data_IF_708134806333
#
_entry.id   IF_708134806333
#
_cell.length_a   1.000
_cell.length_b   1.000
_cell.length_c   1.000
_cell.angle_alpha   90.00
_cell.angle_beta   90.00
_cell.angle_gamma   90.00
#
_symmetry.space_group_name_H-M   'P 1'
#
loop_
_entity.id
_entity.type
_entity.pdbx_description
1 polymer ?
#
# COMPACT_ATOMS: atom_id res chain seq x y z
N UNK A 1 -6.11 -9.66 -14.15
CA UNK A 1 -5.80 -8.83 -13.35
C UNK A 1 -7.12 -7.83 -12.95
N UNK A 2 -7.55 -7.81 -11.66
CA UNK A 2 -8.10 -6.46 -11.05
C UNK A 2 -7.92 -5.36 -10.93
N UNK A 3 -8.20 -4.44 -11.14
CA UNK A 3 -8.19 -3.35 -10.58
C UNK A 3 -8.91 -2.74 -9.46
N UNK A 4 -8.01 -2.20 -8.53
CA UNK A 4 -8.28 -1.98 -6.73
C UNK A 4 -8.56 -0.54 -6.79
N UNK A 5 -9.26 0.69 -5.67
CA UNK A 5 -10.85 -0.66 -5.10
C UNK A 5 -11.93 -1.09 -6.24
N UNK A 6 -12.31 -2.02 -5.17
CA UNK A 6 -13.63 -2.76 -5.92
C UNK A 6 -14.58 -1.95 -5.71
N UNK A 7 -14.91 -0.30 -6.41
CA UNK A 7 -15.47 0.57 -6.35
C UNK A 7 -16.03 1.54 -7.05
N UNK A 8 -16.90 2.44 -7.96
CA UNK A 8 -17.03 2.95 -9.23
C UNK A 8 -15.90 3.48 -9.30
N UNK A 9 -14.93 4.14 -10.66
CA UNK A 9 -14.16 5.08 -10.64
C UNK A 9 -12.99 4.73 -10.56
N UNK A 10 -11.28 5.10 -10.46
CA UNK A 10 -10.50 5.15 -11.20
C UNK A 10 -9.73 3.83 -10.21
N UNK A 11 -8.97 3.08 -11.35
CA UNK A 11 -8.50 2.07 -10.91
C UNK A 11 -7.09 2.09 -11.23
N UNK A 12 -6.20 0.88 -9.91
CA UNK A 12 -4.82 1.10 -10.08
C UNK A 12 -4.73 -0.41 -10.00
N UNK A 13 -3.49 -0.68 -11.14
CA UNK A 13 -3.72 -2.49 -11.55
C UNK A 13 -2.36 -2.69 -11.03
N UNK A 14 -2.39 -4.24 -10.79
CA UNK A 14 -1.12 -4.92 -10.29
C UNK A 14 0.30 -3.91 -10.46
N UNK A 15 1.05 -4.34 -10.27
CA UNK A 15 2.73 -4.05 -10.67
C UNK A 15 2.65 -5.12 -11.63
N UNK A 16 3.48 -4.74 -12.87
CA UNK A 16 3.63 -5.41 -13.52
C UNK A 16 5.12 -5.81 -13.71
N UNK A 17 5.09 -7.46 -13.52
CA UNK A 17 6.48 -7.69 -13.52
C UNK A 17 6.90 -8.07 -14.66
N UNK A 18 6.67 -8.35 -15.92
CA UNK A 18 6.93 -8.68 -16.94
C UNK A 18 6.95 -9.89 -17.44
N UNK A 19 6.09 -10.95 -16.64
CA UNK A 19 6.42 -12.46 -16.28
C UNK A 19 7.07 -12.91 -15.12
N UNK A 20 8.10 -12.17 -15.04
CA UNK A 20 8.92 -12.53 -13.75
C UNK A 20 8.40 -12.79 -12.54
N UNK A 21 9.12 -13.83 -11.32
CA UNK A 21 8.55 -13.91 -10.30
C UNK A 21 8.88 -12.66 -9.34
N UNK A 22 7.87 -12.09 -8.46
CA UNK A 22 8.15 -10.94 -7.71
C UNK A 22 9.42 -11.60 -6.71
N UNK A 23 10.70 -10.62 -7.08
CA UNK A 23 11.39 -10.97 -5.84
C UNK A 23 12.16 -9.38 -5.69
N UNK A 24 11.35 -9.05 -4.15
CA UNK A 24 11.59 -7.50 -3.41
C UNK A 24 12.85 -7.87 -2.12
N UNK A 25 13.94 -7.34 -2.39
CA UNK A 25 14.77 -6.79 -1.76
C UNK A 25 15.07 -5.63 -1.34
N UNK A 26 15.15 -5.68 0.11
CA UNK A 26 14.68 -4.38 1.21
C UNK A 26 16.18 -3.88 0.75
N UNK A 27 15.99 -2.39 1.28
CA UNK A 27 17.32 -2.00 0.88
C UNK A 27 17.54 -0.90 2.09
N UNK A 28 16.57 -0.15 2.09
CA UNK A 28 16.85 1.02 3.56
C UNK A 28 15.80 1.70 3.65
N UNK A 29 14.92 1.88 5.01
CA UNK A 29 13.93 2.65 5.16
C UNK A 29 14.10 4.17 4.87
N UNK A 30 13.16 4.25 4.34
CA UNK A 30 13.12 5.95 3.65
C UNK A 30 12.32 7.03 4.82
N UNK A 31 11.14 6.49 5.41
CA UNK A 31 10.32 6.83 6.29
C UNK A 31 9.16 5.89 6.52
N UNK A 32 8.28 6.58 7.80
CA UNK A 32 7.04 6.12 8.35
C UNK A 32 6.61 7.51 9.02
N UNK A 33 4.92 6.75 8.69
CA UNK A 33 3.80 7.78 8.86
C UNK A 33 2.27 6.72 9.25
N UNK A 34 1.56 7.93 9.92
CA UNK A 34 0.20 7.49 9.93
C UNK A 34 0.17 5.89 9.42
N UNK A 35 0.25 6.10 8.08
CA UNK A 35 -0.67 5.07 6.84
C UNK A 35 0.56 4.42 6.04
N UNK A 36 1.73 3.82 7.27
CA UNK A 36 2.41 3.27 6.51
C UNK A 36 4.30 3.51 6.53
N UNK A 37 5.01 2.72 6.00
CA UNK A 37 6.27 2.95 6.32
C UNK A 37 6.61 2.95 4.34
N UNK A 38 7.35 3.44 4.45
CA UNK A 38 8.72 3.50 2.60
C UNK A 38 10.08 3.04 2.82
N UNK A 39 9.74 2.25 1.96
CA UNK A 39 11.29 0.97 1.75
C UNK A 39 11.94 1.92 0.50
N UNK A 40 12.82 2.01 0.38
CA UNK A 40 14.04 1.62 -1.03
C UNK A 40 13.71 0.43 -1.01
N UNK A 41 13.71 -0.34 -2.21
CA UNK A 41 14.13 -1.74 -2.31
C UNK A 41 14.03 -1.89 -3.79
N UNK A 42 15.11 -2.93 -4.23
CA UNK A 42 15.28 -3.29 -5.65
C UNK A 42 14.05 -4.68 -6.14
N UNK A 43 13.48 -4.35 -6.65
CA UNK A 43 12.26 -5.24 -7.54
C UNK A 43 12.80 -5.92 -8.60
N UNK A 44 13.36 -7.00 -9.28
CA UNK A 44 14.26 -7.89 -10.47
C UNK A 44 15.04 -6.50 -10.70
N UNK A 45 16.27 -6.32 -10.28
CA UNK A 45 17.27 -5.37 -10.47
C UNK A 45 16.89 -3.85 -10.84
N UNK A 46 15.66 -3.76 -10.51
CA UNK A 46 15.33 -1.94 -10.45
C UNK A 46 14.87 -1.99 -9.34
N UNK A 47 15.36 -0.31 -9.03
CA UNK A 47 15.01 0.27 -7.79
C UNK A 47 13.99 0.87 -7.43
N UNK A 48 13.24 1.07 -6.59
CA UNK A 48 11.96 1.71 -6.27
C UNK A 48 11.74 1.81 -4.99
N UNK A 49 10.69 2.64 -4.75
CA UNK A 49 10.20 3.01 -3.37
C UNK A 49 9.03 2.32 -3.41
N UNK A 50 8.71 1.41 -2.52
CA UNK A 50 7.87 0.57 -2.36
C UNK A 50 7.36 1.34 -0.57
N UNK A 51 5.67 1.84 -1.08
CA UNK A 51 5.42 2.23 0.58
C UNK A 51 4.42 1.18 0.83
N UNK A 52 4.31 0.59 2.15
CA UNK A 52 3.62 -0.68 2.65
C UNK A 52 2.83 -0.08 3.55
N UNK A 53 1.27 -0.11 3.47
CA UNK A 53 0.49 0.29 4.09
C UNK A 53 -0.20 -0.50 5.50
N UNK A 54 0.14 0.14 6.58
CA UNK A 54 -0.86 0.18 7.89
C UNK A 54 -2.41 -0.53 7.56
N UNK A 55 -2.57 -1.17 8.42
CA UNK A 55 -4.11 -1.56 8.65
C UNK A 55 -4.84 -0.51 9.16
N UNK A 56 -5.38 0.65 8.26
CA UNK A 56 -6.26 1.77 9.37
C UNK A 56 -7.72 0.90 9.99
N UNK A 57 -7.77 0.60 11.10
CA UNK A 57 -8.98 0.23 11.40
C UNK A 57 -9.74 1.89 12.02
N UNK A 58 -9.05 3.05 12.38
CA UNK A 58 -10.28 3.91 12.89
C UNK A 58 -10.77 4.96 11.59
N UNK A 59 -11.89 4.99 12.19
CA UNK A 59 -12.80 6.20 11.09
C UNK A 59 -14.22 5.20 10.04
N UNK A 60 -14.24 3.43 10.20
CA UNK A 60 -15.12 3.05 9.92
C UNK A 60 -16.22 2.51 10.50
N UNK A 61 -16.20 2.91 11.47
CA UNK A 61 -17.11 2.86 12.53
C UNK A 61 -17.75 4.40 12.74
N UNK A 62 -18.84 4.54 12.50
CA UNK A 62 -19.72 6.23 12.37
C UNK A 62 -19.22 6.87 11.82
N UNK A 63 -18.83 6.76 10.96
CA UNK A 63 -18.68 7.57 9.82
C UNK A 63 -20.17 7.34 8.91
N UNK A 64 -20.84 8.51 9.29
CA UNK A 64 -22.05 9.10 8.42
C UNK A 64 -21.88 9.60 7.67
N UNK A 65 -21.06 9.48 6.92
CA UNK A 65 -20.56 9.78 5.64
C UNK A 65 -21.58 10.54 4.65
N UNK A 66 -21.81 11.80 4.73
CA UNK A 66 -22.91 12.95 4.43
C UNK A 66 -24.59 12.03 4.53
N UNK A 67 -24.92 11.10 5.50
CA UNK A 67 -26.12 10.77 5.51
C UNK A 67 -26.14 9.20 4.56
N UNK A 68 -25.47 8.92 4.02
CA UNK A 68 -25.26 7.68 3.17
C UNK A 68 -24.73 6.25 4.04
N UNK A 69 -25.41 5.20 4.23
CA UNK A 69 -25.32 4.45 4.94
C UNK A 69 -24.90 3.41 3.97
N UNK A 70 -23.20 2.98 4.47
CA UNK A 70 -22.07 2.28 3.23
C UNK A 70 -21.70 0.83 4.21
N UNK A 71 -22.24 0.04 3.90
CA UNK A 71 -21.55 -1.38 4.17
C UNK A 71 -20.26 -1.26 4.62
N UNK A 72 -19.37 -1.86 5.19
CA UNK A 72 -18.52 -2.12 5.90
C UNK A 72 -17.31 -2.21 4.91
N UNK A 73 -17.87 -3.14 4.01
CA UNK A 73 -16.80 -3.20 2.48
C UNK A 73 -16.74 -1.97 1.41
N UNK A 74 -17.63 -1.55 1.32
CA UNK A 74 -17.96 0.05 0.79
C UNK A 74 -16.91 1.37 1.11
N UNK A 75 -17.23 1.00 2.86
CA UNK A 75 -16.77 1.99 3.58
C UNK A 75 -14.69 1.87 3.75
N UNK A 76 -14.69 0.73 3.49
CA UNK A 76 -12.79 0.41 3.27
C UNK A 76 -12.33 0.46 2.09
N UNK A 77 -13.29 0.30 0.93
CA UNK A 77 -12.72 0.58 -0.58
C UNK A 77 -12.88 2.53 -0.39
N UNK A 78 -13.85 2.57 0.52
CA UNK A 78 -13.95 4.55 0.09
C UNK A 78 -12.57 5.46 1.20
N UNK A 79 -12.53 5.10 2.77
CA UNK A 79 -11.78 5.23 3.10
C UNK A 79 -10.27 4.94 3.28
N UNK A 80 -10.02 3.95 3.08
CA UNK A 80 -8.68 3.11 3.86
C UNK A 80 -7.76 3.72 2.87
N UNK A 81 -6.87 4.02 3.45
CA UNK A 81 -5.70 4.53 2.74
C UNK A 81 -4.75 4.01 1.85
N UNK A 82 -4.83 2.91 1.53
CA UNK A 82 -4.02 2.25 0.14
C UNK A 82 -5.27 2.35 -0.18
N UNK A 83 -6.82 2.13 -0.34
CA UNK A 83 -7.46 2.31 -1.63
C UNK A 83 -7.83 4.05 -2.07
N UNK A 84 -7.41 4.56 -1.13
CA UNK A 84 -7.77 6.14 -1.78
C UNK A 84 -6.18 6.16 -2.47
N UNK A 85 -5.48 5.73 -1.96
CA UNK A 85 -3.88 6.01 -2.92
C UNK A 85 -3.89 5.26 -4.46
N UNK A 86 -4.78 3.70 -4.46
CA UNK A 86 -4.94 3.44 -5.55
C UNK A 86 -5.94 4.23 -6.45
N UNK A 87 -6.89 5.22 -6.12
CA UNK A 87 -7.83 6.07 -6.54
C UNK A 87 -7.10 7.48 -7.11
N UNK A 88 -6.26 7.51 -6.22
CA UNK A 88 -5.28 8.57 -6.61
C UNK A 88 -4.83 8.79 -8.04
N UNK A 89 -3.46 7.88 -8.01
CA UNK A 89 -2.96 6.87 -9.14
C UNK A 89 -3.54 6.83 -10.38
N UNK A 90 -4.39 5.92 -9.71
CA UNK A 90 -5.51 5.59 -11.43
C UNK A 90 -6.20 6.49 -11.79
N UNK A 91 -6.95 7.93 -11.36
CA UNK A 91 -6.92 8.63 -11.86
C UNK A 91 -5.51 9.69 -12.59
N UNK A 92 -4.76 9.59 -12.10
CA UNK A 92 -3.42 10.32 -12.39
C UNK A 92 -2.86 9.37 -13.98
N UNK A 93 -3.07 8.22 -13.74
CA UNK A 93 -2.59 7.61 -15.56
C UNK A 93 -3.95 7.77 -16.21
N UNK A 94 -5.67 7.97 -15.85
CA UNK A 94 -6.43 7.98 -17.17
C UNK A 94 -6.60 9.30 -17.46
N UNK A 95 -5.92 10.19 -16.75
CA UNK A 95 -5.53 11.61 -17.45
C UNK A 95 -4.82 11.80 -18.17
N UNK A 96 -3.24 10.73 -18.10
CA UNK A 96 -2.19 11.20 -18.56
C UNK A 96 -0.65 12.18 -17.27
N UNK A 97 -1.34 12.35 -16.68
CA UNK A 97 -0.90 13.13 -15.81
C UNK A 97 0.25 12.88 -14.72
N UNK A 98 0.30 11.73 -14.89
CA UNK A 98 1.78 10.93 -14.11
C UNK A 98 2.79 12.05 -14.00
N UNK A 99 3.23 13.06 -14.54
CA UNK A 99 4.07 14.05 -14.22
C UNK A 99 3.85 14.77 -13.43
N UNK A 100 2.74 14.74 -12.70
CA UNK A 100 2.20 16.08 -10.97
C UNK A 100 2.71 15.28 -10.06
N UNK A 101 3.26 14.08 -10.08
CA UNK A 101 3.66 12.85 -8.76
C UNK A 101 4.95 12.12 -9.27
N UNK A 102 5.32 11.44 -8.59
CA UNK A 102 6.24 10.11 -8.64
C UNK A 102 5.24 9.57 -9.17
N UNK A 103 6.27 8.41 -10.49
CA UNK A 103 5.33 7.63 -11.32
C UNK A 103 5.09 6.26 -9.90
N UNK A 104 3.51 5.63 -10.35
CA UNK A 104 3.03 4.73 -9.67
C UNK A 104 3.23 3.88 -10.82
N UNK A 105 4.02 2.53 -10.50
CA UNK A 105 3.63 1.40 -11.34
C UNK A 105 3.00 0.26 -11.26
N UNK A 106 2.14 0.46 -9.80
CA UNK A 106 0.83 -0.34 -9.52
C UNK A 106 1.17 -0.72 -8.46
N UNK A 107 0.19 -1.60 -7.66
CA UNK A 107 0.03 -2.35 -6.70
C UNK A 107 0.66 -3.60 -6.65
N UNK A 108 0.67 -4.30 -5.07
CA UNK A 108 1.49 -5.08 -4.80
C UNK A 108 0.81 -5.83 -3.42
N UNK A 109 0.14 -6.81 -3.33
CA UNK A 109 0.12 -8.02 -2.28
C UNK A 109 1.43 -8.50 -1.82
N UNK A 110 1.96 -8.18 -0.96
CA UNK A 110 2.82 -9.24 -0.07
C UNK A 110 2.25 -10.57 0.26
N UNK A 111 3.78 -11.97 -0.08
CA UNK A 111 3.46 -13.06 0.03
C UNK A 111 3.58 -12.75 1.59
N UNK A 112 3.63 -14.01 2.34
CA UNK A 112 4.12 -14.27 3.37
C UNK A 112 5.62 -14.25 4.29
N UNK A 113 6.73 -14.24 2.91
CA UNK A 113 8.16 -14.09 3.08
C UNK A 113 7.92 -13.16 3.25
N UNK A 114 7.62 -12.05 2.81
CA UNK A 114 7.98 -10.66 2.68
C UNK A 114 7.22 -10.04 4.19
N UNK A 115 6.37 -10.57 4.67
CA UNK A 115 5.77 -10.60 6.28
C UNK A 115 6.39 -11.38 7.32
N UNK A 116 7.03 -12.12 7.27
CA UNK A 116 8.49 -12.72 7.90
C UNK A 116 9.58 -10.94 8.50
N UNK A 117 9.84 -10.97 7.40
CA UNK A 117 10.80 -9.20 7.15
C UNK A 117 10.18 -8.53 7.79
N UNK A 118 8.84 -7.55 7.64
CA UNK A 118 8.17 -7.65 8.54
C UNK A 118 8.25 -7.12 9.98
N UNK A 119 8.19 -8.68 10.09
CA UNK A 119 7.89 -9.17 11.33
C UNK A 119 9.04 -9.01 12.32
N UNK A 120 10.38 -9.07 11.78
CA UNK A 120 11.77 -9.14 12.02
C UNK A 120 12.08 -7.79 12.46
N UNK A 121 11.98 -6.73 11.75
CA UNK A 121 11.87 -5.71 11.45
C UNK A 121 11.01 -4.53 12.61
N UNK A 122 10.00 -4.55 12.26
CA UNK A 122 9.54 -3.97 13.32
C UNK A 122 8.74 -4.78 14.98
N UNK A 123 8.84 -5.98 15.41
CA UNK A 123 8.92 -6.50 16.38
C UNK A 123 7.39 -6.54 16.75
N UNK A 124 6.88 -5.45 18.45
CA UNK A 124 6.08 -5.18 18.40
C UNK A 124 4.64 -4.57 17.81
N UNK A 125 5.64 -3.75 16.64
CA UNK A 125 4.98 -2.65 15.98
C UNK A 125 4.05 -3.51 14.75
N UNK A 126 4.34 -4.82 14.26
CA UNK A 126 3.97 -5.27 13.33
C UNK A 126 2.46 -5.92 13.79
N UNK A 127 2.21 -5.98 15.02
CA UNK A 127 1.22 -6.42 15.28
C UNK A 127 0.02 -5.34 15.21
N UNK A 128 0.36 -4.28 15.59
CA UNK A 128 -0.42 -2.89 15.51
C UNK A 128 -0.77 -3.02 14.20
N UNK A 129 0.08 -2.14 13.75
CA UNK A 129 0.58 -1.97 12.27
C UNK A 129 -0.57 -2.72 11.36
N UNK A 130 -0.53 -4.46 11.08
CA UNK A 130 -0.49 -5.10 9.90
C UNK A 130 -1.45 -5.92 10.20
N UNK A 131 -1.67 -6.15 11.57
CA UNK A 131 -2.62 -7.19 12.50
C UNK A 131 -2.75 -9.04 11.92
N UNK A 132 -1.57 -9.44 11.46
CA UNK A 132 -1.33 -10.36 10.86
C UNK A 132 -0.78 -11.73 11.66
N UNK A 133 -1.56 -11.61 12.79
CA UNK A 133 -0.74 -12.83 13.12
C UNK A 133 -1.87 -14.06 14.24
N UNK A 134 -1.61 -15.44 13.80
CA UNK A 134 -2.38 -16.68 14.33
C UNK A 134 -2.98 -16.62 15.37
N UNK A 135 -4.27 -17.18 15.13
CA UNK A 135 -4.98 -17.76 16.23
C UNK A 135 -6.13 -16.83 17.36
N UNK A 136 -6.11 -15.60 17.01
CA UNK A 136 -7.26 -14.91 17.22
C UNK A 136 -8.25 -14.73 16.31
N UNK A 137 -9.85 -14.43 16.70
CA UNK A 137 -10.87 -14.58 16.09
C UNK A 137 -10.86 -13.59 14.67
N UNK A 138 -10.11 -12.00 15.43
CA UNK A 138 -10.36 -10.79 15.44
C UNK A 138 -9.22 -10.51 13.67
N UNK A 139 -8.08 -11.31 14.25
CA UNK A 139 -7.13 -10.95 12.91
C UNK A 139 -7.30 -11.22 11.48
N UNK A 140 -6.84 -10.28 9.88
CA UNK A 140 -7.72 -10.37 9.23
C UNK A 140 -5.95 -11.56 8.49
N UNK A 141 -6.79 -12.18 7.76
CA UNK A 141 -6.61 -12.64 7.00
C UNK A 141 -5.66 -12.14 5.22
N UNK A 142 -5.74 -11.37 5.33
CA UNK A 142 -6.03 -10.05 3.70
C UNK A 142 -4.20 -10.62 3.30
N UNK A 143 -3.60 -10.18 2.95
CA UNK A 143 -2.59 -9.59 2.76
C UNK A 143 -1.71 -8.71 2.69
N UNK A 144 -0.88 -7.73 3.28
CA UNK A 144 -0.20 -6.75 3.75
C UNK A 144 -0.34 -6.01 2.12
N UNK A 145 -0.65 -4.69 2.11
CA UNK A 145 -0.63 -3.88 0.54
C UNK A 145 0.42 -3.03 0.45
N UNK A 146 0.83 -2.95 -0.91
CA UNK A 146 2.02 -1.89 -0.58
C UNK A 146 1.88 -1.45 -2.20
N UNK A 147 2.51 -0.03 -2.58
CA UNK A 147 2.27 0.40 -3.84
C UNK A 147 3.69 0.65 -4.47
N UNK A 148 4.24 0.25 -5.96
CA UNK A 148 5.52 0.63 -6.01
C UNK A 148 5.58 1.90 -7.45
N UNK A 149 6.49 2.46 -6.77
CA UNK A 149 6.64 4.22 -7.18
C UNK A 149 8.22 4.36 -7.57
N UNK A 150 7.83 5.08 -8.11
CA UNK A 150 9.62 5.80 -8.95
C UNK A 150 10.21 6.15 -7.73
N UNK A 151 11.73 6.06 -6.95
CA UNK A 151 12.44 5.87 -6.73
C UNK A 151 13.11 7.18 -7.01
N UNK A 152 13.42 8.50 -6.47
CA UNK A 152 14.25 9.71 -6.54
C UNK A 152 14.88 9.79 -5.70
N UNK A 153 16.54 9.75 -5.86
CA UNK A 153 17.48 10.23 -4.40
C UNK A 153 17.05 11.70 -4.49
N UNK A 154 16.47 12.43 -3.35
CA UNK A 154 16.34 13.55 -3.26
C UNK A 154 17.89 14.03 -2.21
N UNK A 155 19.01 14.50 -2.33
CA UNK A 155 20.00 14.87 -1.30
C UNK A 155 19.12 15.37 -0.07
N UNK A 156 19.43 14.80 0.80
CA UNK A 156 18.90 15.91 2.87
C UNK A 156 19.68 16.84 2.34
N UNK A 157 18.90 18.40 2.12
CA UNK A 157 19.22 19.16 3.05
C UNK A 157 19.60 18.99 4.12
N UNK A 158 20.66 19.65 4.52
CA UNK A 158 20.85 20.00 5.96
C UNK A 158 20.31 20.91 6.63
N UNK A 159 19.43 20.47 7.51
CA UNK A 159 18.42 21.41 8.58
C UNK A 159 19.62 22.12 9.89
#
# INVERSE_FOLDING_TARGET
MAGLPDVPGSKLYPFNTKGKPLNIEYLEELGHGLHGYVWKVRINDQVFALKIFNWFREGVEGSNTFGQELDFAERENYFEPFQNECRAYGRLKEFGWEDLTFKCFGYILLEQTHLTFLKRTYENFYKCDWDYDSDEEYCRKEPVRAIVKEFVDIPKTEH
#
